data_IF_210023567265
#
_entry.id   IF_210023567265
#
_cell.length_a   1.000
_cell.length_b   1.000
_cell.length_c   1.000
_cell.angle_alpha   90.00
_cell.angle_beta   90.00
_cell.angle_gamma   90.00
#
_symmetry.space_group_name_H-M   'P 1'
#
loop_
_entity.id
_entity.type
_entity.pdbx_description
1 polymer ?
#
# COMPACT_ATOMS: atom_id res chain seq x y z
N UNK A 1 -21.53 -23.80 16.88
CA UNK A 1 -22.03 -22.37 16.23
C UNK A 1 -22.03 -21.53 16.93
N UNK A 2 -20.63 -20.54 16.50
CA UNK A 2 -20.22 -19.18 16.97
C UNK A 2 -20.21 -18.15 15.94
N UNK A 3 -21.75 -17.46 15.21
CA UNK A 3 -21.74 -16.91 14.25
C UNK A 3 -19.87 -15.60 14.60
N UNK A 4 -19.30 -15.58 13.37
CA UNK A 4 -18.36 -14.71 13.13
C UNK A 4 -19.60 -13.09 12.41
N UNK A 5 -19.71 -12.39 12.93
CA UNK A 5 -20.02 -10.89 12.87
C UNK A 5 -19.17 -10.00 11.90
N UNK A 6 -19.31 -10.68 10.39
CA UNK A 6 -18.54 -9.68 9.84
C UNK A 6 -18.44 -8.31 10.21
N UNK A 7 -17.46 -7.71 10.65
CA UNK A 7 -17.30 -6.48 10.85
C UNK A 7 -16.71 -5.59 9.39
N UNK A 8 -17.33 -4.88 9.02
CA UNK A 8 -17.26 -4.09 7.90
C UNK A 8 -17.12 -2.74 8.38
N UNK A 9 -15.89 -2.23 8.91
CA UNK A 9 -16.15 -0.46 9.82
C UNK A 9 -16.25 0.21 8.07
N UNK A 10 -17.00 1.16 7.71
CA UNK A 10 -16.99 2.29 6.94
C UNK A 10 -15.03 2.67 6.92
N UNK A 11 -14.62 3.30 6.12
CA UNK A 11 -13.07 4.01 5.47
C UNK A 11 -13.27 5.03 6.44
N UNK A 12 -12.45 5.09 7.86
CA UNK A 12 -12.78 6.01 8.66
C UNK A 12 -11.71 7.10 7.67
N UNK A 13 -12.09 8.17 7.45
CA UNK A 13 -11.45 9.47 6.65
C UNK A 13 -10.23 9.75 8.02
N UNK A 14 -9.24 9.27 7.45
CA UNK A 14 -7.45 9.11 8.55
C UNK A 14 -7.49 10.85 7.71
N UNK A 15 -8.18 11.89 8.51
CA UNK A 15 -7.78 13.03 8.96
C UNK A 15 -5.86 13.08 9.80
N UNK A 16 -4.96 12.61 8.35
CA UNK A 16 -3.63 13.26 8.72
C UNK A 16 -3.61 14.22 8.78
N UNK A 17 -3.83 14.57 9.99
CA UNK A 17 -3.55 16.03 10.07
C UNK A 17 -1.91 16.62 10.18
N UNK A 18 -1.70 16.95 8.79
CA UNK A 18 -0.42 18.13 9.27
C UNK A 18 1.01 17.49 8.67
N UNK A 19 0.68 17.00 7.69
CA UNK A 19 2.34 15.79 7.04
C UNK A 19 2.18 15.72 5.82
N UNK A 20 1.10 15.95 5.03
CA UNK A 20 1.34 16.14 3.61
C UNK A 20 0.27 17.66 2.57
N UNK A 21 1.02 18.39 2.90
CA UNK A 21 0.83 19.59 1.90
C UNK A 21 1.77 19.40 0.47
N UNK A 22 1.06 17.80 0.13
CA UNK A 22 2.31 17.66 -0.99
C UNK A 22 0.88 16.88 -1.84
N UNK A 23 0.05 17.53 -2.95
CA UNK A 23 -0.78 16.96 -3.79
C UNK A 23 -0.01 15.88 -4.49
N UNK A 24 -0.15 14.90 -3.64
CA UNK A 24 -0.47 13.46 -4.69
C UNK A 24 -1.30 13.67 -5.87
N UNK A 25 -1.35 14.06 -6.92
CA UNK A 25 -2.41 14.30 -7.76
C UNK A 25 -2.81 12.86 -8.39
N UNK A 26 -3.72 11.98 -7.46
CA UNK A 26 -3.96 10.80 -8.26
C UNK A 26 -4.30 11.08 -9.81
N UNK A 27 -3.93 10.24 -10.78
CA UNK A 27 -3.92 10.59 -12.24
C UNK A 27 -6.17 10.61 -12.06
N UNK A 28 -6.70 11.77 -12.69
CA UNK A 28 -8.11 11.48 -13.15
C UNK A 28 -8.23 10.61 -13.92
N UNK A 29 -9.05 9.74 -13.70
CA UNK A 29 -9.30 9.12 -15.45
C UNK A 29 -9.23 7.98 -15.17
N UNK A 30 -9.35 6.81 -14.18
CA UNK A 30 -10.04 5.55 -13.87
C UNK A 30 -10.18 5.15 -12.99
N UNK A 31 -11.48 4.75 -12.94
CA UNK A 31 -12.14 4.04 -11.18
C UNK A 31 -12.01 2.48 -11.14
N UNK A 32 -10.40 2.62 -10.42
CA UNK A 32 -9.80 1.71 -10.26
C UNK A 32 -10.61 1.24 -9.14
N UNK A 33 -11.45 -0.17 -8.87
CA UNK A 33 -11.75 -0.49 -7.37
C UNK A 33 -10.96 -1.22 -6.89
N UNK A 34 -10.74 -0.70 -5.79
CA UNK A 34 -10.04 -1.19 -4.33
C UNK A 34 -10.66 -2.62 -4.21
N UNK A 35 -9.92 -3.61 -4.37
CA UNK A 35 -10.28 -5.09 -4.04
C UNK A 35 -9.97 -5.55 -2.09
N UNK A 36 -8.99 -4.79 -1.46
CA UNK A 36 -8.95 -5.20 -0.46
C UNK A 36 -7.84 -4.09 -0.14
N UNK A 37 -7.85 -3.37 0.84
CA UNK A 37 -6.85 -2.40 1.85
C UNK A 37 -6.39 -3.01 2.93
N UNK A 38 -5.75 -2.79 3.66
CA UNK A 38 -4.76 -3.04 5.03
C UNK A 38 -3.94 -2.07 5.61
N UNK A 39 -4.61 -1.57 6.62
CA UNK A 39 -3.32 -0.78 7.65
C UNK A 39 -3.05 -1.32 9.32
N UNK A 40 -2.01 -1.92 8.76
CA UNK A 40 -1.38 -2.39 10.67
C UNK A 40 -0.09 -0.62 11.18
N UNK A 41 -0.87 -0.73 12.66
CA UNK A 41 -0.36 0.13 13.05
C UNK A 41 0.25 -0.29 14.12
N UNK A 42 2.13 -0.20 14.41
CA UNK A 42 2.60 -0.83 14.94
C UNK A 42 3.42 0.50 16.53
N UNK A 43 3.42 0.37 17.70
CA UNK A 43 4.00 1.16 18.34
C UNK A 43 5.42 1.11 19.29
N UNK A 44 6.04 1.91 19.46
CA UNK A 44 6.86 1.17 20.60
C UNK A 44 7.34 2.82 21.01
N UNK A 45 7.85 2.10 22.57
CA UNK A 45 8.47 3.27 23.39
C UNK A 45 9.77 3.36 23.33
N UNK A 46 10.98 4.47 23.03
CA UNK A 46 12.30 4.59 22.56
C UNK A 46 12.64 4.45 24.24
N UNK A 47 13.40 3.64 24.38
CA UNK A 47 14.20 3.56 25.48
C UNK A 47 15.92 3.62 25.52
N UNK A 48 16.00 3.60 24.28
CA UNK A 48 17.93 4.06 23.86
C UNK A 48 18.11 4.98 22.75
N UNK A 49 18.99 5.48 22.20
CA UNK A 49 19.13 6.25 21.16
C UNK A 49 20.85 5.60 20.88
N UNK A 50 21.06 5.97 19.85
CA UNK A 50 22.73 5.54 19.08
C UNK A 50 22.90 6.55 18.15
N UNK A 51 23.14 7.54 18.74
CA UNK A 51 23.32 9.14 17.87
C UNK A 51 24.24 8.51 16.67
N UNK A 52 25.39 7.73 16.85
CA UNK A 52 26.40 7.80 15.83
C UNK A 52 26.00 6.63 14.85
N UNK A 53 25.41 5.67 15.36
CA UNK A 53 24.89 4.48 14.31
C UNK A 53 22.83 4.77 13.84
N UNK A 54 22.41 5.77 14.51
CA UNK A 54 21.34 5.99 13.99
C UNK A 54 20.48 5.07 14.26
N UNK A 55 20.80 4.42 15.70
CA UNK A 55 19.67 3.28 16.01
C UNK A 55 18.95 3.61 17.11
N UNK A 56 17.91 3.16 16.94
CA UNK A 56 16.71 3.70 17.99
C UNK A 56 16.53 2.05 18.74
N UNK A 57 16.90 1.93 20.05
CA UNK A 57 15.62 0.55 20.76
C UNK A 57 14.90 1.27 21.28
N UNK A 58 13.68 -0.05 20.98
CA UNK A 58 12.27 0.56 21.29
C UNK A 58 11.58 -0.77 21.86
N UNK A 59 10.99 0.08 22.63
CA UNK A 59 10.02 -1.47 23.52
C UNK A 59 8.88 -1.30 23.19
N UNK A 60 8.57 -2.64 22.72
CA UNK A 60 6.41 -2.79 22.63
C UNK A 60 5.61 -3.05 23.25
N UNK A 61 4.99 -2.83 22.98
CA UNK A 61 4.07 -2.90 24.42
C UNK A 61 3.93 -4.58 24.93
N UNK A 62 4.39 -5.54 24.33
CA UNK A 62 4.33 -6.65 24.83
C UNK A 62 5.95 -6.94 25.45
N UNK A 63 6.35 -5.81 26.28
CA UNK A 63 7.63 -5.76 26.56
C UNK A 63 8.90 -6.48 25.68
N UNK A 64 8.44 -6.86 24.48
CA UNK A 64 9.98 -7.20 23.73
C UNK A 64 10.56 -5.83 23.02
N UNK A 65 11.83 -5.61 23.05
CA UNK A 65 12.47 -4.87 22.30
C UNK A 65 13.16 -5.36 21.13
N UNK A 66 13.26 -4.26 20.42
CA UNK A 66 13.72 -4.01 18.85
C UNK A 66 14.94 -3.27 18.78
N UNK A 67 15.77 -3.31 18.08
CA UNK A 67 16.62 -2.09 17.54
C UNK A 67 16.10 -1.45 15.61
N UNK A 68 16.17 -0.28 15.46
CA UNK A 68 15.99 0.20 14.34
C UNK A 68 17.11 1.11 13.92
N UNK A 69 17.42 0.82 13.18
CA UNK A 69 18.64 1.85 11.98
C UNK A 69 17.69 2.96 11.47
N UNK A 70 18.02 4.16 11.62
CA UNK A 70 17.27 5.01 10.99
C UNK A 70 17.79 5.48 9.55
N UNK A 71 17.29 5.47 8.66
CA UNK A 71 17.94 6.11 7.35
C UNK A 71 18.45 7.37 7.40
N UNK A 72 19.60 7.77 6.26
CA UNK A 72 20.26 8.69 6.65
C UNK A 72 18.87 10.01 6.14
N UNK A 73 17.81 10.31 5.42
CA UNK A 73 16.71 10.37 4.78
C UNK A 73 15.96 11.35 6.08
N UNK A 74 15.67 10.27 7.11
CA UNK A 74 15.61 11.11 8.45
C UNK A 74 16.09 12.02 9.07
N UNK A 75 15.40 13.27 8.90
CA UNK A 75 15.66 14.55 9.44
C UNK A 75 15.28 14.60 10.62
N UNK A 76 15.87 15.33 11.48
CA UNK A 76 15.75 16.16 13.00
C UNK A 76 16.36 14.65 14.02
N UNK A 77 16.78 13.65 13.31
CA UNK A 77 17.07 12.47 14.45
C UNK A 77 17.82 12.71 15.81
N UNK A 78 18.78 13.90 15.92
CA UNK A 78 19.19 14.02 16.99
C UNK A 78 18.28 14.96 18.00
N UNK A 79 16.49 15.05 17.65
CA UNK A 79 15.50 15.55 18.78
C UNK A 79 14.90 13.98 19.30
N UNK A 80 14.86 13.00 18.74
CA UNK A 80 14.99 11.71 19.52
C UNK A 80 15.31 12.19 20.89
N UNK A 81 14.41 11.40 21.72
CA UNK A 81 15.04 11.23 23.31
C UNK A 81 14.34 9.59 23.63
N UNK A 82 15.34 9.10 24.42
CA UNK A 82 13.96 7.60 25.30
C UNK A 82 13.47 8.53 25.78
N UNK A 83 12.01 8.10 25.98
CA UNK A 83 10.36 8.30 26.36
C UNK A 83 9.54 8.67 25.40
N UNK A 84 10.31 9.16 24.31
CA UNK A 84 9.51 9.21 23.16
C UNK A 84 8.74 8.28 22.24
N UNK A 85 7.67 8.20 21.82
CA UNK A 85 6.81 6.88 21.04
C UNK A 85 7.46 6.81 19.41
N UNK A 86 7.65 5.75 18.68
CA UNK A 86 7.83 5.74 17.61
C UNK A 86 6.46 5.28 17.07
N UNK A 87 5.61 5.61 16.16
CA UNK A 87 4.60 5.29 15.56
C UNK A 87 4.83 4.30 14.27
N UNK A 88 4.80 3.03 13.67
CA UNK A 88 4.94 2.59 12.57
C UNK A 88 3.58 2.38 11.78
N UNK A 89 3.00 3.08 10.71
CA UNK A 89 1.81 2.71 9.95
C UNK A 89 2.47 1.99 8.66
N UNK A 90 1.96 0.79 8.38
CA UNK A 90 1.77 0.04 7.12
C UNK A 90 0.89 0.02 6.40
N UNK A 91 0.38 0.41 5.22
CA UNK A 91 -0.84 0.38 4.37
C UNK A 91 0.03 -0.51 3.02
N UNK A 92 -0.79 -1.28 2.75
CA UNK A 92 -1.05 -2.37 1.61
C UNK A 92 -2.42 -2.44 0.91
N UNK A 93 -2.10 -2.02 -0.26
CA UNK A 93 -3.66 -2.00 -1.16
C UNK A 93 -3.38 -3.00 -2.31
N UNK A 94 -4.51 -3.56 -2.81
CA UNK A 94 -4.76 -4.02 -4.22
C UNK A 94 -6.30 -3.13 -5.08
N UNK A 95 -5.51 -3.04 -6.38
CA UNK A 95 -7.40 -2.32 -6.73
C UNK A 95 -6.34 -2.74 -8.34
N UNK A 96 -7.64 -3.38 -8.74
CA UNK A 96 -8.44 -3.62 -9.83
C UNK A 96 -9.02 -2.93 -10.58
N UNK A 97 -8.29 -2.30 -12.00
CA UNK A 97 -9.15 -1.84 -13.11
C UNK A 97 -9.01 -2.47 -14.59
N UNK A 98 -10.31 -1.78 -15.38
CA UNK A 98 -10.11 -2.45 -17.04
C UNK A 98 -10.01 -1.78 -18.14
N UNK A 99 -9.63 -1.78 -18.74
CA UNK A 99 -9.18 -0.92 -20.10
C UNK A 99 -9.62 -1.32 -20.90
N UNK A 100 -10.57 -0.78 -22.32
CA UNK A 100 -10.81 -2.13 -23.61
C UNK A 100 -9.36 -1.73 -24.74
N UNK A 101 -9.62 -2.67 -25.51
CA UNK A 101 -8.62 -3.48 -26.14
C UNK A 101 -8.20 -2.34 -27.20
N UNK A 102 -6.99 -2.51 -27.17
CA UNK A 102 -5.75 -1.31 -28.26
C UNK A 102 -5.87 0.27 -26.78
N UNK A 103 -5.95 0.00 -25.94
CA UNK A 103 -5.84 1.19 -25.17
C UNK A 103 -4.32 1.19 -24.26
N UNK A 104 -3.42 -0.03 -25.29
CA UNK A 104 -1.81 0.55 -24.63
C UNK A 104 -1.63 -1.57 -24.32
N UNK A 105 -0.31 -1.54 -24.13
CA UNK A 105 0.10 -3.05 -23.86
C UNK A 105 0.64 -3.76 -23.03
N UNK A 106 0.52 -4.64 -22.84
CA UNK A 106 1.02 -5.08 -21.40
C UNK A 106 2.42 -4.48 -20.79
N UNK A 107 2.15 -4.38 -19.70
CA UNK A 107 3.53 -3.58 -18.71
C UNK A 107 3.17 -3.90 -17.28
N UNK A 108 4.93 -3.05 -16.70
CA UNK A 108 4.69 -3.01 -15.34
C UNK A 108 5.51 -1.77 -15.42
N UNK A 109 4.76 -1.02 -14.33
CA UNK A 109 5.10 0.44 -14.12
C UNK A 109 5.24 0.37 -12.28
N UNK A 110 6.32 0.71 -12.35
CA UNK A 110 6.48 1.06 -10.39
C UNK A 110 7.20 2.50 -10.55
N UNK A 111 6.12 3.11 -9.55
CA UNK A 111 6.79 4.55 -9.19
C UNK A 111 6.62 4.05 -7.38
N UNK A 112 7.68 5.38 -7.10
CA UNK A 112 8.45 5.11 -5.62
C UNK A 112 7.77 6.92 -5.18
N UNK A 113 7.04 7.35 -3.88
CA UNK A 113 7.39 8.31 -3.25
C UNK A 113 7.95 7.95 -2.14
N UNK A 114 8.82 9.29 -1.48
CA UNK A 114 9.30 9.36 -0.51
C UNK A 114 8.76 11.06 0.10
N UNK A 115 8.48 10.73 1.48
CA UNK A 115 8.47 11.90 2.34
C UNK A 115 8.89 12.20 3.30
N UNK A 116 9.69 13.46 3.79
CA UNK A 116 9.85 13.24 5.41
C UNK A 116 9.63 14.96 5.91
N UNK A 117 9.89 14.76 7.45
CA UNK A 117 9.28 16.05 8.28
C UNK A 117 9.88 17.27 7.86
N UNK A 118 9.72 18.50 8.07
CA UNK A 118 10.43 19.60 7.91
C UNK A 118 11.34 19.85 8.90
N UNK A 119 12.74 20.54 8.89
CA UNK A 119 13.48 21.11 9.64
C UNK A 119 13.10 21.65 11.06
N UNK A 120 13.41 21.10 11.59
CA UNK A 120 13.37 21.57 13.27
C UNK A 120 11.57 20.58 14.11
N UNK A 121 10.75 20.24 12.88
CA UNK A 121 9.40 19.40 13.26
C UNK A 121 10.10 17.95 13.80
N UNK A 122 9.51 17.22 14.50
CA UNK A 122 9.39 16.01 15.18
C UNK A 122 9.83 15.13 13.96
N UNK A 123 10.81 14.01 14.50
CA UNK A 123 11.39 13.07 13.31
C UNK A 123 10.17 11.97 12.65
N UNK A 124 10.43 12.13 11.44
CA UNK A 124 9.30 11.42 10.89
C UNK A 124 9.27 11.11 9.30
N UNK A 125 8.66 10.27 8.66
CA UNK A 125 8.84 9.83 7.36
C UNK A 125 7.97 8.50 6.75
N UNK A 126 7.74 9.00 5.52
CA UNK A 126 7.40 7.74 4.71
C UNK A 126 7.89 7.46 3.22
N UNK A 127 7.71 6.74 3.09
CA UNK A 127 8.05 5.92 2.07
C UNK A 127 6.85 4.99 0.83
N UNK A 128 6.25 5.33 -0.18
CA UNK A 128 5.44 4.63 -0.64
C UNK A 128 5.72 3.93 -2.02
N UNK A 129 5.70 2.62 -2.16
CA UNK A 129 5.54 1.68 -3.54
C UNK A 129 4.09 1.83 -4.52
N UNK A 130 4.54 2.09 -5.59
CA UNK A 130 3.04 1.49 -6.43
C UNK A 130 3.38 0.74 -7.51
N UNK A 131 3.11 -0.26 -7.60
CA UNK A 131 3.52 -0.80 -9.11
C UNK A 131 2.05 -2.04 -9.76
N UNK A 132 1.79 -1.14 -11.04
CA UNK A 132 0.50 -1.20 -11.85
C UNK A 132 1.50 -2.11 -12.90
N UNK A 133 0.71 -3.68 -12.54
CA UNK A 133 1.16 -4.76 -13.75
C UNK A 133 -0.16 -4.65 -14.37
N UNK A 134 -0.07 -4.52 -15.93
CA UNK A 134 -0.86 -4.47 -16.73
C UNK A 134 -1.01 -6.12 -17.47
N UNK A 135 -2.08 -6.24 -17.95
CA UNK A 135 -2.09 -7.87 -18.64
C UNK A 135 -2.87 -7.72 -19.57
N UNK A 136 -3.14 -8.10 -20.83
CA UNK A 136 -4.29 -9.06 -21.46
C UNK A 136 -5.21 -9.85 -21.05
N UNK A 137 -6.31 -9.59 -21.33
CA UNK A 137 -7.24 -10.75 -21.13
C UNK A 137 -7.33 -11.72 -22.50
N UNK A 138 -6.60 -13.08 -22.33
CA UNK A 138 -6.39 -13.18 -22.88
C UNK A 138 -7.52 -15.04 -23.77
N UNK A 139 -7.96 -15.40 -22.76
CA UNK A 139 -9.18 -15.99 -22.84
C UNK A 139 -10.32 -15.96 -21.47
N UNK A 140 -11.82 -15.62 -21.80
CA UNK A 140 -12.59 -15.99 -20.37
C UNK A 140 -13.46 -16.95 -20.45
N UNK A 141 -13.48 -17.52 -19.42
CA UNK A 141 -14.49 -18.89 -19.40
C UNK A 141 -15.84 -18.65 -18.20
N UNK A 142 -16.52 -18.03 -18.81
CA UNK A 142 -17.86 -17.01 -18.31
C UNK A 142 -18.43 -18.19 -16.80
N UNK A 143 -18.84 -19.19 -17.46
CA UNK A 143 -19.38 -20.60 -16.72
C UNK A 143 -18.55 -21.19 -15.60
N UNK A 144 -17.26 -21.07 -16.05
CA UNK A 144 -16.89 -21.26 -14.67
C UNK A 144 -16.24 -20.23 -13.96
N UNK A 145 -16.20 -18.67 -14.48
CA UNK A 145 -15.93 -17.89 -13.74
C UNK A 145 -14.34 -17.56 -13.71
N UNK A 146 -13.79 -17.99 -14.65
CA UNK A 146 -12.27 -17.98 -15.20
C UNK A 146 -11.90 -17.21 -16.11
N UNK A 147 -10.52 -16.44 -15.62
CA UNK A 147 -9.94 -15.65 -16.90
C UNK A 147 -8.21 -15.99 -16.96
N UNK A 148 -7.66 -15.82 -18.05
CA UNK A 148 -6.59 -16.62 -18.64
C UNK A 148 -6.21 -14.40 -19.56
N UNK A 149 -5.13 -14.62 -18.77
CA UNK A 149 -4.25 -13.06 -18.87
C UNK A 149 -3.09 -13.45 -19.07
N UNK A 150 -2.55 -12.54 -19.81
CA UNK A 150 -1.27 -12.86 -20.73
C UNK A 150 -0.54 -11.56 -20.48
N UNK A 151 0.58 -12.20 -19.48
CA UNK A 151 1.23 -10.74 -18.94
C UNK A 151 2.48 -10.34 -19.95
N UNK A 152 3.28 -9.03 -19.36
CA UNK A 152 3.94 -8.12 -20.25
C UNK A 152 5.44 -8.80 -21.10
N UNK A 153 5.43 -10.37 -20.23
CA UNK A 153 6.70 -11.14 -20.95
C UNK A 153 5.66 -11.89 -21.62
N UNK A 154 5.04 -12.15 -22.03
CA UNK A 154 3.99 -13.46 -22.36
C UNK A 154 3.30 -14.44 -21.96
N UNK A 155 4.05 -14.61 -20.62
CA UNK A 155 3.48 -15.46 -19.67
C UNK A 155 1.89 -15.22 -19.55
N UNK A 156 1.17 -16.71 -19.35
CA UNK A 156 0.01 -16.52 -18.99
C UNK A 156 -0.47 -17.27 -17.59
N UNK A 157 -1.56 -16.41 -17.28
CA UNK A 157 -2.14 -16.90 -15.83
C UNK A 157 -3.53 -16.82 -15.56
N UNK A 158 -3.66 -18.35 -15.44
CA UNK A 158 -5.53 -18.54 -15.13
C UNK A 158 -5.88 -17.77 -13.59
N UNK A 159 -6.65 -17.21 -13.30
CA UNK A 159 -7.30 -16.12 -12.17
C UNK A 159 -8.98 -16.59 -12.45
N UNK A 160 -9.26 -17.23 -10.67
CA UNK A 160 -10.82 -17.82 -11.07
C UNK A 160 -11.14 -16.38 -10.18
N UNK A 161 -12.15 -15.79 -10.37
CA UNK A 161 -12.91 -14.58 -9.97
C UNK A 161 -13.84 -14.94 -9.01
N UNK A 162 -13.53 -14.57 -7.79
CA UNK A 162 -14.05 -15.29 -6.50
C UNK A 162 -15.23 -13.71 -6.06
N UNK A 163 -14.71 -13.05 -6.75
CA UNK A 163 -15.80 -11.74 -5.99
C UNK A 163 -16.77 -11.54 -6.49
N UNK A 164 -18.29 -11.24 -5.83
CA UNK A 164 -19.31 -11.22 -6.59
C UNK A 164 -19.09 -10.11 -7.79
N UNK A 165 -19.10 -9.13 -7.46
CA UNK A 165 -19.10 -7.66 -7.74
C UNK A 165 -18.09 -8.22 -9.17
N UNK A 166 -16.61 -9.17 -9.24
CA UNK A 166 -16.25 -8.66 -10.49
C UNK A 166 -16.84 -10.09 -11.09
N UNK A 167 -17.39 -11.14 -10.54
CA UNK A 167 -18.10 -11.99 -11.76
C UNK A 167 -19.36 -10.81 -12.97
N UNK A 168 -19.78 -9.85 -11.91
CA UNK A 168 -21.08 -9.38 -13.29
C UNK A 168 -19.91 -8.59 -13.71
N UNK A 169 -19.00 -7.79 -13.87
CA UNK A 169 -18.04 -7.17 -14.40
C UNK A 169 -17.86 -8.18 -15.68
N UNK A 170 -17.13 -9.62 -15.39
CA UNK A 170 -16.95 -10.46 -15.94
C UNK A 170 -17.58 -10.68 -17.18
N UNK A 171 -18.87 -10.67 -17.09
CA UNK A 171 -19.95 -10.52 -18.49
C UNK A 171 -19.87 -9.62 -19.32
N UNK A 172 -19.09 -8.50 -19.25
CA UNK A 172 -19.11 -7.05 -19.68
C UNK A 172 -18.05 -7.02 -20.58
N UNK A 173 -16.04 -8.02 -20.25
CA UNK A 173 -15.01 -8.30 -20.45
C UNK A 173 -15.22 -8.97 -22.06
N UNK A 174 -14.06 -9.04 -22.39
CA UNK A 174 -13.44 -9.27 -23.75
C UNK A 174 -12.04 -9.68 -23.62
N UNK A 175 -12.13 -10.48 -24.65
CA UNK A 175 -10.75 -10.74 -25.33
C UNK A 175 -10.02 -9.67 -25.91
N UNK A 176 -8.57 -9.45 -25.48
CA UNK A 176 -8.00 -8.33 -25.92
C UNK A 176 -8.20 -6.92 -24.67
N UNK A 177 -9.13 -7.19 -23.99
CA UNK A 177 -9.07 -6.26 -23.24
C UNK A 177 -7.71 -6.06 -22.28
N UNK A 178 -7.65 -4.80 -21.25
CA UNK A 178 -6.48 -5.18 -20.36
C UNK A 178 -7.15 -4.78 -19.10
N UNK A 179 -6.34 -5.68 -18.46
CA UNK A 179 -6.45 -5.18 -16.82
C UNK A 179 -5.47 -4.83 -16.01
N UNK A 180 -5.47 -3.89 -15.73
CA UNK A 180 -4.24 -3.52 -14.70
C UNK A 180 -4.84 -3.83 -13.08
N UNK A 181 -3.74 -4.03 -12.42
CA UNK A 181 -3.91 -4.78 -11.27
C UNK A 181 -2.69 -3.70 -10.40
N UNK A 182 -2.91 -3.01 -9.91
CA UNK A 182 -2.39 -1.95 -8.66
C UNK A 182 -2.07 -2.24 -7.38
N UNK A 183 -0.84 -2.56 -7.06
CA UNK A 183 -0.45 -3.02 -5.75
C UNK A 183 0.07 -1.57 -5.22
N UNK A 184 -0.49 -1.17 -4.00
CA UNK A 184 -0.05 -0.14 -3.79
C UNK A 184 1.00 -0.55 -1.84
N UNK A 185 1.81 0.00 -1.53
CA UNK A 185 2.55 -0.63 -0.26
C UNK A 185 3.22 0.54 0.21
N UNK A 186 2.81 1.01 1.84
CA UNK A 186 3.43 2.17 1.83
C UNK A 186 3.49 1.96 3.46
N UNK A 187 5.25 2.88 3.82
CA UNK A 187 5.52 2.54 5.12
C UNK A 187 5.44 4.19 6.02
N UNK A 188 4.81 3.97 6.87
CA UNK A 188 5.19 6.38 7.38
C UNK A 188 5.70 5.49 9.39
N UNK A 189 6.33 6.67 9.30
CA UNK A 189 7.47 6.82 10.96
C UNK A 189 6.85 7.59 11.03
N UNK A 190 6.58 8.08 12.37
CA UNK A 190 6.42 9.44 13.09
C UNK A 190 6.85 9.35 14.67
N UNK A 191 7.93 10.03 14.93
CA UNK A 191 8.10 10.16 16.58
C UNK A 191 6.73 11.46 17.32
N UNK A 192 6.70 11.13 18.44
CA UNK A 192 5.66 11.56 19.31
C UNK A 192 6.25 12.05 20.84
N UNK A 193 5.98 12.53 21.71
CA UNK A 193 6.14 12.95 22.83
C UNK A 193 4.98 12.42 23.82
#
# INVERSE_FOLDING_TARGET
MKNQKSVFAPVARLAVAGLLAGSLALPTGASARVMGAALTTASGQVTAVDQASRTLTLRGADGNTVEIVAGPDIRNFKQIKPGDTLTLDYYESIAVDVRPAGSGAPEVVTETAAARTAKGAMPGGAIGRQTTIRAEIWHINRSANLVILKGPQGGRRTIQVRDPALREKLQQLKEGDLVDFTITQAVAAAIHR
#
